data_IF_613432346259
#
_entry.id   IF_613432346259
#
_cell.length_a   1.000
_cell.length_b   1.000
_cell.length_c   1.000
_cell.angle_alpha   90.00
_cell.angle_beta   90.00
_cell.angle_gamma   90.00
#
_symmetry.space_group_name_H-M   'P 1'
#
loop_
_entity.id
_entity.type
_entity.pdbx_description
1 polymer ?
#
# COMPACT_ATOMS: atom_id res chain seq x y z
N UNK A 1 -7.18 -19.62 -13.89
CA UNK A 1 -6.88 -18.28 -12.79
C UNK A 1 -6.29 -17.04 -13.39
N UNK A 2 -6.03 -16.10 -12.78
CA UNK A 2 -6.08 -14.56 -12.90
C UNK A 2 -5.58 -13.92 -11.24
N UNK A 3 -4.20 -13.56 -11.15
CA UNK A 3 -4.02 -12.91 -9.73
C UNK A 3 -3.20 -11.47 -9.76
N UNK A 4 -3.39 -11.11 -9.15
CA UNK A 4 -2.55 -10.00 -8.74
C UNK A 4 -1.47 -9.75 -7.87
N UNK A 5 -0.33 -9.84 -8.15
CA UNK A 5 1.11 -10.14 -7.35
C UNK A 5 1.29 -8.91 -6.22
N UNK A 6 0.56 -8.69 -5.32
CA UNK A 6 0.16 -7.18 -4.32
C UNK A 6 0.40 -8.26 -2.79
N UNK A 7 1.91 -8.05 -2.88
CA UNK A 7 2.38 -9.00 -1.81
C UNK A 7 1.87 -8.54 -0.26
N UNK A 8 1.82 -6.84 0.15
CA UNK A 8 1.33 -7.11 1.76
C UNK A 8 0.44 -7.81 2.42
N UNK A 9 -1.13 -7.27 1.29
CA UNK A 9 -2.21 -8.14 1.93
C UNK A 9 -2.26 -9.59 2.17
N UNK A 10 -1.03 -10.20 1.66
CA UNK A 10 -1.43 -11.87 1.99
C UNK A 10 -0.44 -11.86 3.23
N UNK A 11 0.38 -10.65 3.95
CA UNK A 11 0.70 -11.43 4.90
C UNK A 11 -0.13 -11.57 6.43
N UNK A 12 0.63 -12.60 7.45
CA UNK A 12 -0.09 -12.41 8.57
C UNK A 12 -0.47 -11.46 9.15
N UNK A 13 0.65 -10.19 8.91
CA UNK A 13 0.55 -8.73 9.76
C UNK A 13 -0.47 -8.12 9.54
N UNK A 14 -0.52 -8.19 7.85
CA UNK A 14 -1.91 -7.41 7.61
C UNK A 14 -3.42 -7.96 7.86
N UNK A 15 -3.10 -9.46 8.03
CA UNK A 15 -4.37 -10.30 8.64
C UNK A 15 -4.94 -9.60 10.23
N UNK A 16 -3.91 -9.56 11.02
CA UNK A 16 -3.70 -8.99 12.23
C UNK A 16 -4.13 -7.54 12.51
N UNK A 17 -3.34 -7.25 11.92
CA UNK A 17 -3.80 -5.09 11.46
C UNK A 17 -5.35 -5.36 11.20
N UNK A 18 -5.70 -5.89 10.06
CA UNK A 18 -7.11 -6.10 9.71
C UNK A 18 -7.94 -6.22 11.37
N UNK A 19 -8.08 -7.19 12.14
CA UNK A 19 -8.79 -7.68 13.39
C UNK A 19 -8.13 -6.92 14.30
N UNK A 20 -7.41 -6.04 14.57
CA UNK A 20 -6.94 -5.13 15.15
C UNK A 20 -7.78 -3.92 15.28
N UNK A 21 -7.92 -3.38 13.90
CA UNK A 21 -8.72 -2.01 14.18
C UNK A 21 -9.73 -1.91 14.79
N UNK A 22 -10.49 -2.53 15.57
CA UNK A 22 -11.41 -1.94 16.46
C UNK A 22 -11.17 -2.02 17.66
N UNK A 23 -9.46 -2.82 18.14
CA UNK A 23 -9.35 -2.20 19.24
C UNK A 23 -9.00 -0.95 19.48
N UNK A 24 -8.34 -0.32 18.45
CA UNK A 24 -7.93 0.92 18.80
C UNK A 24 -9.21 2.23 18.45
N UNK A 25 -10.48 1.68 18.56
CA UNK A 25 -11.59 2.16 18.32
C UNK A 25 -11.40 3.09 17.34
N UNK A 26 -12.93 3.80 17.03
CA UNK A 26 -13.09 5.00 15.38
C UNK A 26 -11.86 5.46 14.94
N UNK A 27 -12.01 5.10 13.60
CA UNK A 27 -10.12 5.77 13.00
C UNK A 27 -11.18 6.81 12.16
N UNK A 28 -9.91 7.76 12.31
CA UNK A 28 -9.59 9.20 12.32
C UNK A 28 -8.53 9.87 11.23
N UNK A 29 -7.98 8.74 10.96
CA UNK A 29 -6.94 9.34 9.87
C UNK A 29 -5.79 8.28 9.49
N UNK A 30 -5.29 8.22 8.51
CA UNK A 30 -4.19 7.08 7.92
C UNK A 30 -3.35 7.53 7.13
N UNK A 31 -1.99 7.37 7.33
CA UNK A 31 -1.01 7.73 6.59
C UNK A 31 -0.02 6.83 6.27
N UNK A 32 0.03 7.08 4.64
CA UNK A 32 1.23 5.57 4.64
C UNK A 32 2.40 6.93 3.72
N UNK A 33 3.22 5.81 3.54
CA UNK A 33 4.73 6.65 2.68
C UNK A 33 5.59 5.31 2.28
N UNK A 34 5.56 5.62 1.08
CA UNK A 34 6.78 4.43 0.52
C UNK A 34 7.67 5.50 -0.52
N UNK A 35 8.48 6.32 -0.08
CA UNK A 35 9.45 6.73 -0.27
C UNK A 35 11.02 6.82 -0.80
N UNK A 36 11.18 6.18 -1.83
CA UNK A 36 12.53 5.43 -1.92
C UNK A 36 13.55 6.40 -3.28
N UNK A 37 14.20 6.91 -2.87
CA UNK A 37 14.55 7.32 -4.34
C UNK A 37 15.43 6.42 -5.07
N UNK A 38 14.87 6.42 -6.27
CA UNK A 38 14.79 5.43 -7.51
C UNK A 38 16.75 5.22 -7.83
N UNK A 39 17.18 4.45 -7.84
CA UNK A 39 18.62 4.25 -9.19
C UNK A 39 18.54 4.72 -10.37
N UNK A 40 17.28 5.09 -10.69
CA UNK A 40 16.86 5.12 -12.08
C UNK A 40 16.88 6.68 -12.41
N UNK A 41 17.03 7.48 -11.27
CA UNK A 41 16.60 8.79 -11.26
C UNK A 41 17.57 9.81 -11.71
N UNK A 42 18.55 9.53 -11.34
CA UNK A 42 20.21 9.99 -12.16
C UNK A 42 19.96 9.78 -14.21
N UNK A 43 19.88 8.93 -14.32
CA UNK A 43 19.94 8.81 -15.81
C UNK A 43 18.26 9.40 -16.00
N UNK A 44 17.42 9.20 -15.54
CA UNK A 44 16.22 9.58 -15.97
C UNK A 44 16.50 11.37 -16.51
N UNK A 45 16.96 11.98 -15.07
CA UNK A 45 17.44 13.25 -15.13
C UNK A 45 18.68 13.70 -16.51
N UNK A 46 19.29 12.79 -16.99
CA UNK A 46 19.90 12.81 -18.12
C UNK A 46 19.61 12.54 -19.20
N UNK A 47 18.25 12.27 -19.29
CA UNK A 47 17.37 11.79 -20.51
C UNK A 47 16.89 10.38 -21.06
N UNK A 48 17.55 9.44 -19.78
CA UNK A 48 17.68 8.09 -20.72
C UNK A 48 16.64 7.62 -19.41
N UNK A 49 15.39 7.21 -20.25
CA UNK A 49 14.37 7.15 -19.92
C UNK A 49 14.14 5.67 -19.40
N UNK A 50 14.44 5.03 -18.47
CA UNK A 50 13.62 3.48 -17.93
C UNK A 50 12.79 3.13 -17.99
N UNK A 51 11.63 1.92 -18.00
CA UNK A 51 10.27 2.09 -18.32
C UNK A 51 9.51 2.30 -16.32
N UNK A 52 10.19 2.19 -15.75
CA UNK A 52 9.77 2.86 -14.40
C UNK A 52 9.75 4.46 -14.29
N UNK A 53 9.68 5.54 -15.26
CA UNK A 53 10.02 6.64 -15.36
C UNK A 53 9.00 7.04 -16.98
N UNK A 54 9.04 5.92 -17.42
CA UNK A 54 7.95 5.99 -18.81
C UNK A 54 6.46 6.12 -18.74
N UNK A 55 5.90 7.07 -18.96
CA UNK A 55 4.39 6.97 -18.70
C UNK A 55 3.40 6.00 -19.70
N UNK A 56 3.93 5.78 -21.41
CA UNK A 56 3.37 4.96 -22.25
C UNK A 56 3.84 3.29 -21.52
N UNK A 57 4.41 3.05 -20.68
CA UNK A 57 4.24 1.91 -19.94
C UNK A 57 4.51 1.88 -18.82
N UNK A 58 2.99 2.95 -18.37
CA UNK A 58 2.49 2.73 -16.82
C UNK A 58 3.65 2.85 -15.73
N UNK A 59 4.54 3.59 -16.09
CA UNK A 59 5.45 4.24 -14.99
C UNK A 59 4.94 5.34 -14.23
N UNK A 60 6.06 6.01 -13.02
CA UNK A 60 5.62 6.73 -12.32
C UNK A 60 5.26 6.62 -10.56
N UNK A 61 5.60 7.38 -10.26
CA UNK A 61 5.16 7.02 -8.23
C UNK A 61 4.17 6.39 -7.76
N UNK A 62 3.15 7.07 -8.47
CA UNK A 62 1.73 6.42 -8.65
C UNK A 62 1.39 4.73 -8.76
N UNK A 63 2.02 4.55 -10.08
CA UNK A 63 1.61 3.22 -10.46
C UNK A 63 2.55 2.27 -9.77
N UNK A 64 4.03 2.52 -9.42
CA UNK A 64 5.21 1.86 -9.24
C UNK A 64 5.18 1.42 -7.58
N UNK A 65 4.80 2.76 -7.03
CA UNK A 65 5.07 2.81 -5.28
C UNK A 65 3.53 3.13 -4.52
N UNK A 66 2.93 4.14 -5.07
CA UNK A 66 1.92 4.23 -4.24
C UNK A 66 0.69 3.15 -4.44
N UNK A 67 0.84 2.26 -5.76
CA UNK A 67 -0.07 1.45 -5.63
C UNK A 67 -0.03 0.30 -4.39
N UNK A 68 0.93 0.38 -3.85
CA UNK A 68 0.92 -0.84 -2.42
C UNK A 68 0.14 0.11 -1.31
N UNK A 69 0.36 1.70 -1.55
CA UNK A 69 -0.33 2.25 0.15
C UNK A 69 -1.58 1.91 -0.42
N UNK A 70 -2.18 2.32 -1.41
CA UNK A 70 -3.50 1.78 -1.72
C UNK A 70 -4.04 0.60 -1.54
N UNK A 71 -3.82 -0.59 -2.28
CA UNK A 71 -4.36 -1.76 -1.57
C UNK A 71 -3.52 -2.02 -0.51
N UNK A 72 -3.42 -1.40 0.27
CA UNK A 72 -3.36 -1.62 2.20
C UNK A 72 -4.55 -0.78 2.46
N UNK A 73 -4.68 0.38 2.10
CA UNK A 73 -5.93 1.71 2.44
C UNK A 73 -7.16 1.00 2.00
N UNK A 74 -7.73 0.41 0.83
CA UNK A 74 -8.48 -0.29 0.07
C UNK A 74 -8.86 -1.63 1.11
N UNK A 75 -7.61 -2.53 0.84
CA UNK A 75 -8.02 -3.69 1.70
C UNK A 75 -7.95 -3.24 3.25
N UNK A 76 -8.37 -2.56 4.00
CA UNK A 76 -8.48 -1.65 5.47
C UNK A 76 -9.95 -1.73 5.57
N UNK A 77 -10.18 -0.93 4.24
CA UNK A 77 -11.66 0.05 4.84
C UNK A 77 -12.28 -0.08 3.75
N UNK A 78 -12.53 -0.82 2.33
CA UNK A 78 -12.73 -0.62 1.53
C UNK A 78 -12.23 0.74 0.31
N UNK A 79 -13.72 0.88 -0.20
CA UNK A 79 -13.87 1.79 -1.14
C UNK A 79 -14.13 3.46 -0.61
N UNK A 80 -13.00 4.71 -1.02
CA UNK A 80 -13.48 5.66 -0.71
C UNK A 80 -14.68 6.22 -1.05
N UNK A 81 -14.96 7.56 -0.67
CA UNK A 81 -16.21 8.14 -1.61
C UNK A 81 -15.73 9.05 -1.99
N UNK A 82 -14.75 9.89 -1.98
CA UNK A 82 -13.69 10.51 -3.03
C UNK A 82 -11.80 10.40 -3.43
N UNK A 83 -11.48 10.93 -4.26
CA UNK A 83 -9.88 10.62 -3.86
C UNK A 83 -9.39 11.99 -5.05
N UNK A 84 -8.65 12.48 -4.83
CA UNK A 84 -7.58 13.47 -5.10
C UNK A 84 -6.27 13.08 -4.94
N UNK A 85 -5.61 13.26 -6.58
CA UNK A 85 -4.15 12.80 -6.51
C UNK A 85 -3.23 14.45 -6.38
N UNK A 86 -1.89 14.93 -6.27
CA UNK A 86 -1.54 15.44 -6.42
C UNK A 86 0.28 15.04 -6.46
N UNK A 87 0.25 15.36 -7.52
CA UNK A 87 1.78 14.42 -8.72
C UNK A 87 2.46 16.00 -8.74
N UNK A 88 4.02 15.89 -8.16
CA UNK A 88 5.33 16.10 -9.24
C UNK A 88 5.10 15.67 -9.76
N UNK A 89 5.53 16.37 -10.99
CA UNK A 89 5.90 16.41 -12.87
C UNK A 89 7.24 16.22 -12.95
N UNK A 90 8.25 15.34 -13.75
CA UNK A 90 8.75 15.41 -14.41
C UNK A 90 8.76 15.97 -15.80
N UNK A 91 9.99 16.27 -16.11
CA UNK A 91 10.39 16.64 -17.92
C UNK A 91 9.30 16.15 -18.70
N UNK A 92 9.03 14.92 -18.32
CA UNK A 92 8.58 13.93 -19.51
C UNK A 92 6.68 14.04 -19.02
N UNK A 93 6.34 14.65 -18.45
CA UNK A 93 5.29 14.43 -17.43
C UNK A 93 4.55 13.41 -16.79
N UNK A 94 5.46 12.44 -16.16
CA UNK A 94 5.59 11.43 -15.61
C UNK A 94 5.58 11.99 -14.08
N UNK A 95 4.61 11.53 -12.75
CA UNK A 95 4.94 11.78 -11.80
C UNK A 95 5.88 10.94 -11.04
N UNK A 96 6.82 12.03 -10.28
CA UNK A 96 8.15 11.39 -9.42
C UNK A 96 8.26 11.49 -8.54
N UNK A 97 6.65 12.26 -7.78
CA UNK A 97 6.41 12.20 -6.55
C UNK A 97 4.96 12.47 -6.33
N UNK A 98 4.31 11.78 -5.30
CA UNK A 98 3.19 12.73 -5.30
C UNK A 98 2.12 12.12 -4.33
N UNK A 99 1.25 12.80 -3.76
CA UNK A 99 -0.13 12.66 -2.45
C UNK A 99 -0.99 12.01 -3.14
N UNK A 100 -1.62 10.79 -2.82
CA UNK A 100 -3.19 10.65 -3.06
C UNK A 100 -3.71 10.35 -1.73
N UNK A 101 -5.18 11.28 -1.73
CA UNK A 101 -5.62 11.87 -0.72
C UNK A 101 -7.02 11.00 -1.03
N UNK A 102 -7.46 10.28 -0.05
CA UNK A 102 -8.80 9.17 0.29
C UNK A 102 -9.58 9.39 0.93
N UNK A 103 -10.90 10.30 0.99
CA UNK A 103 -11.89 10.49 1.76
C UNK A 103 -13.09 9.26 1.82
N UNK A 104 -13.50 9.09 3.28
CA UNK A 104 -14.31 8.61 3.63
C UNK A 104 -15.32 9.38 4.53
N UNK A 105 -16.48 8.09 5.02
CA UNK A 105 -17.47 9.32 5.81
C UNK A 105 -16.81 9.88 6.97
N UNK A 106 -15.91 9.08 7.60
CA UNK A 106 -15.44 9.50 9.15
C UNK A 106 -14.06 9.55 8.99
N UNK A 107 -13.21 9.14 8.04
CA UNK A 107 -11.50 9.39 8.12
C UNK A 107 -11.15 9.63 6.95
N UNK A 108 -9.96 10.13 6.82
CA UNK A 108 -9.07 10.44 5.59
C UNK A 108 -7.66 9.76 5.36
N UNK A 109 -7.23 9.05 4.49
CA UNK A 109 -6.38 8.49 4.53
C UNK A 109 -5.85 9.38 3.54
N UNK A 110 -4.56 9.54 3.68
CA UNK A 110 -3.15 10.33 2.94
C UNK A 110 -1.85 8.81 2.19
N UNK A 111 -1.83 8.57 0.82
CA UNK A 111 -1.28 7.82 0.76
C UNK A 111 0.16 8.65 -0.52
N UNK A 112 1.32 8.34 0.19
CA UNK A 112 2.98 9.31 -0.33
C UNK A 112 3.53 8.27 -0.52
N UNK A 113 4.04 8.64 -2.29
CA UNK A 113 5.08 7.68 -2.83
C UNK A 113 5.89 9.08 -3.64
N UNK A 114 7.18 8.85 -3.45
CA UNK A 114 8.25 9.40 -3.74
C UNK A 114 9.45 8.94 -5.01
N UNK A 115 9.98 8.59 -6.05
CA UNK A 115 11.17 8.12 -7.17
C UNK A 115 12.36 8.93 -6.80
N UNK A 116 11.92 10.79 -6.77
CA UNK A 116 12.93 11.56 -6.75
C UNK A 116 13.34 12.03 -5.32
N UNK A 117 12.90 11.29 -4.34
CA UNK A 117 13.09 11.83 -3.15
C UNK A 117 13.08 10.23 -1.81
N UNK A 118 13.73 10.44 -0.80
CA UNK A 118 13.95 9.84 0.24
C UNK A 118 13.11 10.13 1.92
N UNK A 119 12.49 9.09 2.22
CA UNK A 119 12.07 9.45 3.97
C UNK A 119 12.12 8.09 4.24
N UNK A 120 11.72 7.86 5.52
CA UNK A 120 11.76 6.79 6.34
C UNK A 120 10.02 6.14 5.88
N UNK A 121 9.40 5.15 5.26
CA UNK A 121 8.79 5.02 4.58
C UNK A 121 8.10 4.01 5.97
N UNK A 122 6.40 4.22 6.05
CA UNK A 122 5.66 3.80 7.27
C UNK A 122 3.90 3.77 6.68
N UNK A 123 3.27 3.15 7.83
CA UNK A 123 1.73 3.45 7.20
C UNK A 123 1.38 3.56 8.96
N UNK A 124 1.06 4.20 9.16
CA UNK A 124 0.30 5.09 10.11
C UNK A 124 -1.47 5.18 10.24
N UNK A 125 -2.03 4.11 11.26
CA UNK A 125 -3.58 4.39 11.76
C UNK A 125 -3.85 4.63 12.91
N UNK A 126 -4.38 6.15 12.89
CA UNK A 126 -4.63 6.70 14.62
C UNK A 126 -6.38 6.73 14.50
N UNK A 127 -6.25 5.76 15.36
CA UNK A 127 -8.07 5.84 16.40
C UNK A 127 -7.84 6.43 17.86
N UNK A 128 -9.20 6.78 17.96
CA UNK A 128 -9.59 7.28 19.49
C UNK A 128 -8.88 6.65 20.16
N UNK A 129 -8.74 5.40 20.69
CA UNK A 129 -8.37 4.97 22.16
C UNK A 129 -6.75 4.27 21.48
N UNK A 130 -6.01 4.46 20.40
CA UNK A 130 -4.76 3.75 20.27
C UNK A 130 -4.28 3.94 18.52
N UNK A 131 -3.66 3.64 18.39
CA UNK A 131 -2.75 3.55 16.93
C UNK A 131 -1.82 2.54 16.30
N UNK A 132 -1.89 2.16 15.27
CA UNK A 132 -0.68 1.27 14.57
C UNK A 132 -0.14 1.87 13.77
N UNK A 133 0.86 1.54 13.73
CA UNK A 133 2.14 1.74 12.85
C UNK A 133 3.03 0.86 12.53
N UNK A 134 3.59 0.40 11.63
CA UNK A 134 3.90 0.02 10.35
C UNK A 134 5.47 0.95 9.87
N UNK A 135 6.65 0.12 10.65
CA UNK A 135 7.62 1.12 10.58
C UNK A 135 8.35 0.64 9.10
N UNK A 136 8.10 0.50 8.13
CA UNK A 136 8.34 -0.28 7.12
C UNK A 136 7.58 0.03 5.90
N UNK A 137 8.63 -0.23 4.47
CA UNK A 137 7.52 0.02 3.68
C UNK A 137 6.47 -0.83 3.26
N UNK A 138 5.50 -0.19 2.41
CA UNK A 138 4.18 -1.16 2.14
C UNK A 138 4.42 -2.03 1.34
N UNK A 139 5.21 -2.43 0.31
CA UNK A 139 5.57 -3.84 0.30
C UNK A 139 5.98 -4.55 0.94
N UNK A 140 6.71 -4.48 1.87
CA UNK A 140 7.42 -5.47 3.10
C UNK A 140 6.48 -5.74 4.15
N UNK A 141 5.58 -4.93 4.53
CA UNK A 141 4.12 -5.21 5.55
C UNK A 141 5.21 -5.73 7.00
N UNK A 142 6.50 -5.18 7.55
CA UNK A 142 6.89 -6.09 8.26
C UNK A 142 6.78 -6.00 9.75
N UNK A 143 7.24 -5.33 10.35
CA UNK A 143 6.69 -5.22 12.08
C UNK A 143 5.46 -4.64 12.29
N UNK A 144 4.83 -4.92 13.49
CA UNK A 144 3.36 -3.99 13.38
C UNK A 144 3.70 -3.53 14.77
N UNK A 145 3.72 -2.73 15.28
CA UNK A 145 3.40 -1.57 16.76
C UNK A 145 1.62 -1.61 17.14
N UNK A 146 1.42 -1.58 18.06
CA UNK A 146 0.23 -1.27 18.72
C UNK A 146 -0.17 -0.78 19.43
N UNK A 147 -0.31 0.88 19.88
CA UNK A 147 -0.61 1.50 20.78
C UNK A 147 -1.71 1.23 21.55
N UNK A 148 -2.21 0.99 22.16
CA UNK A 148 -3.42 0.93 23.23
C UNK A 148 -3.33 1.24 24.58
N UNK A 149 -4.19 2.28 25.32
CA UNK A 149 -4.11 2.69 26.88
C UNK A 149 -2.81 2.96 27.34
N UNK A 150 -2.32 3.32 26.72
CA UNK A 150 -0.69 3.71 27.00
C UNK A 150 0.63 2.50 26.79
N UNK A 151 -0.05 1.69 26.59
CA UNK A 151 0.84 0.10 26.37
C UNK A 151 0.92 -0.18 24.85
N UNK A 152 2.54 0.17 24.37
CA UNK A 152 2.75 -0.48 23.18
C UNK A 152 3.16 -1.58 23.01
N UNK A 153 2.49 -2.22 22.45
CA UNK A 153 3.12 -3.96 21.97
C UNK A 153 3.44 -4.04 20.20
N UNK A 154 4.75 -5.07 19.92
CA UNK A 154 5.48 -5.19 18.64
C UNK A 154 5.43 -6.57 18.56
N UNK A 155 4.65 -6.90 17.28
CA UNK A 155 4.54 -8.18 16.19
C UNK A 155 5.67 -8.38 15.35
N UNK A 156 5.51 -9.31 15.12
CA UNK A 156 6.41 -10.01 14.12
C UNK A 156 5.43 -11.04 13.84
N UNK A 157 5.19 -11.53 12.40
CA UNK A 157 3.86 -12.18 12.42
C UNK A 157 4.15 -13.32 10.79
N UNK A 158 4.72 -12.81 10.44
CA UNK A 158 5.60 -13.21 8.78
C UNK A 158 6.10 -13.91 9.38
N UNK A 159 6.19 -15.56 8.62
CA UNK A 159 6.16 -16.38 8.46
C UNK A 159 7.86 -16.82 7.68
N UNK A 160 7.71 -16.38 6.91
CA UNK A 160 9.02 -16.65 5.54
C UNK A 160 9.60 -15.13 5.10
N UNK A 161 10.65 -15.45 5.01
CA UNK A 161 11.97 -14.21 4.90
C UNK A 161 11.61 -13.42 3.92
N UNK A 162 11.34 -14.15 2.65
CA UNK A 162 10.64 -13.86 1.07
C UNK A 162 9.45 -13.26 1.68
N UNK A 163 8.94 -11.73 1.15
CA UNK A 163 7.28 -11.57 0.97
C UNK A 163 6.71 -12.01 0.12
N UNK A 164 7.12 -12.45 -0.80
CA UNK A 164 6.45 -12.55 -1.33
C UNK A 164 5.71 -14.34 -1.73
N UNK A 165 6.28 -15.25 -0.73
CA UNK A 165 6.13 -16.39 0.02
C UNK A 165 4.53 -16.71 0.37
N UNK A 166 4.04 -15.89 1.02
CA UNK A 166 2.72 -15.65 2.15
C UNK A 166 1.53 -15.54 0.53
N UNK A 167 1.67 -14.79 -0.59
CA UNK A 167 1.45 -14.52 -1.78
C UNK A 167 0.71 -15.68 -2.63
N UNK A 168 2.20 -16.03 -2.93
CA UNK A 168 2.39 -17.58 -3.76
C UNK A 168 1.54 -18.64 -2.73
N UNK A 169 1.35 -18.54 -1.61
CA UNK A 169 0.83 -19.95 -0.59
C UNK A 169 -0.53 -20.08 -1.11
N UNK A 170 -1.21 -18.23 -0.69
CA UNK A 170 -2.57 -18.15 -0.76
C UNK A 170 -3.11 -18.27 -2.53
N UNK A 171 -2.41 -18.18 -3.29
CA UNK A 171 -2.65 -18.30 -4.59
C UNK A 171 -2.37 -19.92 -4.53
N UNK A 172 -1.66 -20.59 -4.23
CA UNK A 172 -2.03 -22.36 -4.31
C UNK A 172 -2.68 -22.49 -3.83
N UNK A 173 -2.91 -22.03 -2.28
CA UNK A 173 -5.08 -22.69 -1.51
C UNK A 173 -5.35 -22.37 -2.80
N UNK A 174 -6.00 -21.04 -2.79
CA UNK A 174 -6.97 -20.95 -3.81
C UNK A 174 -7.18 -22.01 -5.19
N UNK A 175 -6.12 -22.10 -5.74
CA UNK A 175 -5.93 -22.84 -6.95
C UNK A 175 -6.17 -24.62 -6.59
N UNK A 176 -5.54 -25.15 -5.59
CA UNK A 176 -5.97 -26.17 -5.11
C UNK A 176 -7.34 -26.49 -4.30
N UNK A 177 -8.25 -25.67 -3.57
CA UNK A 177 -9.11 -25.79 -3.58
C UNK A 177 -10.28 -25.27 -4.63
N UNK A 178 -9.79 -24.89 -5.59
CA UNK A 178 -11.06 -24.39 -6.54
C UNK A 178 -11.87 -22.95 -5.91
N UNK A 179 -11.36 -22.00 -5.42
CA UNK A 179 -11.92 -21.25 -4.61
C UNK A 179 -12.02 -19.64 -5.75
N UNK A 180 -13.03 -20.21 -6.96
CA UNK A 180 -13.15 -19.06 -7.69
C UNK A 180 -13.58 -17.79 -7.17
N UNK A 181 -14.18 -17.70 -6.11
CA UNK A 181 -14.87 -16.78 -4.93
C UNK A 181 -13.81 -16.26 -4.59
N UNK A 182 -12.92 -16.59 -4.29
CA UNK A 182 -11.96 -15.58 -3.22
C UNK A 182 -10.63 -15.13 -4.24
N UNK A 183 -10.79 -15.89 -5.46
CA UNK A 183 -10.03 -15.47 -6.34
C UNK A 183 -10.90 -13.78 -7.06
N UNK A 184 -12.37 -14.21 -7.69
CA UNK A 184 -12.77 -12.59 -7.72
C UNK A 184 -12.89 -11.96 -6.81
N UNK A 185 -13.01 -11.91 -5.62
CA UNK A 185 -12.92 -10.73 -4.66
C UNK A 185 -11.78 -10.42 -4.84
N UNK A 186 -10.33 -10.90 -4.60
CA UNK A 186 -9.32 -10.48 -4.97
C UNK A 186 -9.08 -9.36 -6.11
N UNK A 187 -9.61 -9.83 -7.38
CA UNK A 187 -9.44 -9.09 -8.98
C UNK A 187 -10.35 -7.98 -8.51
N UNK A 188 -11.78 -8.34 -8.05
CA UNK A 188 -12.63 -6.73 -7.79
C UNK A 188 -11.99 -5.86 -7.31
N UNK A 189 -10.92 -6.44 -5.90
CA UNK A 189 -10.02 -5.17 -4.96
C UNK A 189 -9.10 -4.45 -6.18
N UNK A 190 -8.40 -5.67 -7.05
CA UNK A 190 -7.53 -4.77 -7.98
C UNK A 190 -8.05 -4.01 -8.61
N UNK A 191 -8.89 -4.35 -9.56
CA UNK A 191 -10.44 -3.59 -10.39
C UNK A 191 -10.40 -1.61 -9.38
N UNK A 192 -10.73 -1.85 -7.97
CA UNK A 192 -11.20 -0.84 -6.94
C UNK A 192 -10.16 -0.03 -6.85
N UNK A 193 -9.08 -0.66 -6.97
CA UNK A 193 -7.35 -0.16 -6.76
C UNK A 193 -7.16 0.94 -7.92
N UNK A 194 -7.13 0.06 -9.03
CA UNK A 194 -6.78 0.62 -10.29
C UNK A 194 -7.96 1.82 -10.85
N UNK A 195 -9.77 2.03 -10.42
CA UNK A 195 -9.86 2.99 -10.30
C UNK A 195 -10.01 4.36 -9.58
N UNK A 196 -9.65 3.58 -8.36
CA UNK A 196 -8.88 5.09 -7.49
C UNK A 196 -7.44 5.88 -7.34
N UNK A 197 -6.72 5.07 -8.65
CA UNK A 197 -5.63 5.15 -9.18
C UNK A 197 -5.77 6.16 -10.89
N UNK A 198 -6.97 6.28 -11.10
CA UNK A 198 -7.71 7.30 -12.38
C UNK A 198 -7.50 6.22 -13.61
#
# INVERSE_FOLDING_TARGET
YLFEAISPIHTPNFRMVKDSLKKIGPIHFVQCNFSQYSSKYERYLQGDIAPAFNPDLGGGALNDLNVYNINIVIGLFGQPTATQYFANRGHNGIDTSGVMVLSYPTMTATCTAAKDSSSPSFILIQGEKGWIHIPTPANEFGSVEIMKQGKLTSYRRNAYESRLAHEFMDFKDVWEKKDYKQMEEWLERSVEVVRVMG
#
